data_IF_796302960732
#
_entry.id   IF_796302960732
#
_cell.length_a   1.000
_cell.length_b   1.000
_cell.length_c   1.000
_cell.angle_alpha   90.00
_cell.angle_beta   90.00
_cell.angle_gamma   90.00
#
_symmetry.space_group_name_H-M   'P 1'
#
loop_
_entity.id
_entity.type
_entity.pdbx_description
1 polymer ?
#
# COMPACT_ATOMS: atom_id res chain seq x y z
N UNK A 1 -39.51 -35.31 0.18
CA UNK A 1 -39.74 -34.78 -1.29
C UNK A 1 -40.42 -33.19 -0.54
N UNK A 2 -39.93 -32.39 -0.85
CA UNK A 2 -40.38 -31.29 -0.23
C UNK A 2 -39.99 -29.84 -0.98
N UNK A 3 -41.00 -29.53 -2.06
CA UNK A 3 -40.59 -28.38 -3.43
C UNK A 3 -41.49 -27.52 -2.66
N UNK A 4 -40.70 -26.70 -1.58
CA UNK A 4 -41.36 -25.35 -1.28
C UNK A 4 -40.42 -24.52 -1.06
N UNK A 5 -39.97 -23.19 -2.24
CA UNK A 5 -39.52 -21.58 -1.71
C UNK A 5 -39.24 -21.25 -3.09
N UNK A 6 -39.83 -21.25 -4.56
CA UNK A 6 -39.66 -20.53 -5.66
C UNK A 6 -40.50 -19.48 -5.35
N UNK A 7 -41.44 -19.38 -4.60
CA UNK A 7 -42.75 -18.28 -4.38
C UNK A 7 -42.21 -16.63 -3.61
N UNK A 8 -41.31 -16.99 -2.43
CA UNK A 8 -41.12 -15.83 -1.68
C UNK A 8 -39.92 -15.37 -2.15
N UNK A 9 -39.63 -15.49 -3.31
CA UNK A 9 -38.10 -15.00 -3.89
C UNK A 9 -38.54 -13.34 -4.43
N UNK A 10 -39.34 -12.94 -4.69
CA UNK A 10 -40.02 -11.69 -5.15
C UNK A 10 -40.33 -10.86 -4.45
N UNK A 11 -40.19 -11.15 -2.65
CA UNK A 11 -40.57 -9.67 -2.06
C UNK A 11 -39.57 -9.17 -1.41
N UNK A 12 -38.38 -9.34 -1.34
CA UNK A 12 -37.23 -9.04 -0.44
C UNK A 12 -36.58 -7.73 -1.63
N UNK A 13 -36.40 -6.77 -1.63
CA UNK A 13 -34.94 -5.86 -2.39
C UNK A 13 -34.28 -6.38 -2.21
N UNK A 14 -33.73 -7.02 -1.29
CA UNK A 14 -32.18 -7.66 -1.40
C UNK A 14 -31.85 -9.03 -1.76
N UNK A 15 -31.25 -9.63 -2.15
CA UNK A 15 -31.04 -11.22 -2.08
C UNK A 15 -30.72 -11.79 -0.12
N UNK A 16 -31.08 -12.96 -0.12
CA UNK A 16 -30.67 -12.93 1.34
C UNK A 16 -29.34 -13.49 1.21
N UNK A 17 -28.82 -13.83 2.76
CA UNK A 17 -26.95 -13.88 2.34
C UNK A 17 -26.63 -14.76 1.92
N UNK A 18 -25.33 -15.57 1.40
CA UNK A 18 -24.94 -16.86 0.42
C UNK A 18 -25.39 -17.72 1.63
N UNK A 19 -25.60 -19.06 1.06
CA UNK A 19 -25.83 -20.41 1.27
C UNK A 19 -24.60 -20.73 2.48
N UNK A 20 -23.25 -20.33 1.74
CA UNK A 20 -21.82 -21.12 2.69
C UNK A 20 -22.09 -20.45 3.74
N UNK A 21 -23.13 -19.17 4.57
CA UNK A 21 -22.90 -18.65 5.79
C UNK A 21 -23.05 -19.77 6.52
N UNK A 22 -24.06 -20.91 6.67
CA UNK A 22 -24.52 -21.73 7.50
C UNK A 22 -23.26 -22.53 7.93
N UNK A 23 -21.82 -22.54 7.37
CA UNK A 23 -20.81 -23.67 7.50
C UNK A 23 -19.85 -22.77 8.71
N UNK A 24 -19.91 -21.84 8.63
CA UNK A 24 -19.21 -20.87 9.76
C UNK A 24 -19.89 -21.25 11.29
N UNK A 25 -19.50 -22.44 11.44
CA UNK A 25 -19.95 -23.00 12.70
C UNK A 25 -18.85 -22.95 13.49
N UNK A 26 -18.80 -22.74 14.99
CA UNK A 26 -17.52 -22.52 16.16
C UNK A 26 -16.72 -24.07 15.61
N UNK A 27 -17.19 -25.30 15.56
CA UNK A 27 -17.13 -26.47 15.39
C UNK A 27 -16.19 -26.86 14.26
N UNK A 28 -16.47 -25.90 13.10
CA UNK A 28 -15.92 -26.14 11.87
C UNK A 28 -14.79 -25.14 11.78
N UNK A 29 -14.57 -24.17 12.36
CA UNK A 29 -13.53 -23.45 12.39
C UNK A 29 -12.70 -24.18 13.68
N UNK A 30 -12.75 -25.01 14.65
CA UNK A 30 -11.81 -25.66 15.48
C UNK A 30 -11.20 -26.67 14.10
N UNK A 31 -12.25 -27.11 13.62
CA UNK A 31 -11.56 -28.60 12.81
C UNK A 31 -10.80 -27.87 11.65
N UNK A 32 -11.01 -26.73 11.31
CA UNK A 32 -10.03 -26.63 10.10
C UNK A 32 -8.71 -25.69 10.62
N UNK A 33 -9.13 -25.21 11.96
CA UNK A 33 -7.56 -24.97 12.40
C UNK A 33 -6.65 -26.11 13.19
N UNK A 34 -7.19 -27.06 13.43
CA UNK A 34 -6.42 -28.66 13.68
C UNK A 34 -5.92 -28.83 12.25
N UNK A 35 -6.87 -29.23 11.03
CA UNK A 35 -6.44 -29.49 10.27
C UNK A 35 -5.11 -28.38 9.25
N UNK A 36 -5.31 -27.32 9.44
CA UNK A 36 -3.87 -26.35 9.06
C UNK A 36 -2.38 -26.53 10.06
N UNK A 37 -3.09 -26.73 11.33
CA UNK A 37 -1.89 -26.70 12.35
C UNK A 37 -0.78 -27.84 11.70
N UNK A 38 -1.83 -29.65 11.19
CA UNK A 38 -1.09 -30.42 10.52
C UNK A 38 -0.54 -30.58 9.06
N UNK A 39 -1.37 -29.41 8.57
CA UNK A 39 -0.37 -29.33 7.37
C UNK A 39 1.02 -28.25 7.69
N UNK A 40 1.06 -27.59 8.06
CA UNK A 40 2.09 -26.81 8.20
C UNK A 40 3.26 -27.82 9.04
N UNK A 41 2.90 -28.64 9.77
CA UNK A 41 3.66 -29.67 10.56
C UNK A 41 4.53 -30.56 9.85
N UNK A 42 3.77 -30.96 8.58
CA UNK A 42 4.32 -32.13 7.63
C UNK A 42 5.18 -31.61 6.60
N UNK A 43 4.57 -29.93 6.13
CA UNK A 43 5.57 -29.45 5.66
C UNK A 43 6.99 -28.71 5.94
N UNK A 44 7.11 -28.23 7.22
CA UNK A 44 8.18 -28.08 7.97
C UNK A 44 8.84 -29.75 8.14
N UNK A 45 8.65 -30.76 7.55
CA UNK A 45 9.38 -32.04 8.15
C UNK A 45 10.37 -32.70 6.81
N UNK A 46 9.76 -31.97 5.55
CA UNK A 46 10.35 -32.03 4.64
C UNK A 46 10.83 -30.82 3.42
N UNK A 47 11.05 -29.72 4.60
CA UNK A 47 11.36 -28.51 3.57
C UNK A 47 13.02 -28.38 3.95
N UNK A 48 13.93 -29.33 3.82
CA UNK A 48 15.81 -29.30 3.51
C UNK A 48 16.18 -28.60 2.60
N UNK A 49 15.61 -28.40 1.49
CA UNK A 49 15.90 -27.65 -0.12
C UNK A 49 15.80 -26.37 -0.35
N UNK A 50 16.32 -25.17 -0.35
CA UNK A 50 16.07 -23.79 -0.49
C UNK A 50 15.75 -23.08 -2.23
N UNK A 51 14.89 -23.39 -2.31
CA UNK A 51 14.67 -22.12 -3.77
C UNK A 51 13.18 -21.66 -3.38
N UNK A 52 13.29 -20.51 -3.12
CA UNK A 52 12.32 -20.10 -2.92
C UNK A 52 11.31 -18.59 -4.08
N UNK A 53 10.80 -19.16 -5.17
CA UNK A 53 9.97 -18.59 -5.89
C UNK A 53 8.57 -18.89 -5.26
N UNK A 54 8.05 -17.40 -4.85
CA UNK A 54 6.42 -17.83 -4.96
C UNK A 54 5.35 -18.25 -5.37
N UNK A 55 5.31 -19.53 -5.86
CA UNK A 55 3.82 -19.90 -6.31
C UNK A 55 3.35 -21.55 -5.51
N UNK A 56 3.78 -21.29 -4.00
CA UNK A 56 3.12 -22.47 -2.73
C UNK A 56 1.41 -21.97 -2.78
N UNK A 57 0.59 -21.95 -3.36
CA UNK A 57 -0.86 -22.33 -3.27
C UNK A 57 -1.43 -22.79 -3.51
N UNK A 58 -0.72 -24.10 -4.32
CA UNK A 58 -1.29 -25.11 -5.11
C UNK A 58 -1.71 -26.60 -4.75
N UNK A 59 -1.06 -27.01 -2.93
CA UNK A 59 -1.31 -28.29 -2.36
C UNK A 59 -2.52 -28.36 -1.04
N UNK A 60 -2.69 -27.35 -0.57
CA UNK A 60 -3.18 -27.54 0.92
C UNK A 60 -4.51 -28.13 0.74
N UNK A 61 -5.09 -27.77 -0.93
CA UNK A 61 -6.57 -27.89 -0.92
C UNK A 61 -7.43 -28.98 -1.09
N UNK A 62 -6.10 -30.21 -1.30
CA UNK A 62 -6.58 -31.43 -1.21
C UNK A 62 -6.91 -32.24 0.09
N UNK A 63 -6.59 -31.69 1.11
CA UNK A 63 -6.75 -32.45 2.14
C UNK A 63 -8.01 -31.65 3.10
N UNK A 64 -8.60 -30.43 2.22
CA UNK A 64 -9.93 -30.06 2.96
C UNK A 64 -10.94 -30.26 2.38
N UNK A 65 -11.50 -31.69 3.40
CA UNK A 65 -12.75 -32.24 2.39
C UNK A 65 -14.01 -31.68 2.64
N UNK A 66 -15.42 -31.96 1.70
CA UNK A 66 -16.76 -31.14 2.35
C UNK A 66 -16.73 -29.72 2.57
N UNK A 67 -17.58 -29.57 3.30
CA UNK A 67 -18.11 -28.28 3.78
C UNK A 67 -17.28 -27.28 4.16
N UNK A 68 -16.52 -27.83 4.68
CA UNK A 68 -14.92 -26.84 5.23
C UNK A 68 -14.40 -25.62 3.87
N UNK A 69 -14.45 -26.45 3.19
CA UNK A 69 -14.05 -25.78 2.25
C UNK A 69 -14.38 -24.35 1.38
N UNK A 70 -15.76 -23.78 2.29
CA UNK A 70 -16.24 -22.84 2.07
C UNK A 70 -15.69 -21.73 3.40
N UNK A 71 -15.16 -22.14 3.95
CA UNK A 71 -14.14 -21.84 4.85
C UNK A 71 -12.93 -21.10 4.49
N UNK A 72 -12.62 -21.30 3.92
CA UNK A 72 -11.20 -20.92 2.83
C UNK A 72 -11.67 -20.29 1.98
N UNK A 73 -11.17 -19.06 1.78
CA UNK A 73 -10.62 -18.40 0.79
C UNK A 73 -10.95 -18.96 -0.73
N UNK A 74 -11.54 -18.50 -1.85
CA UNK A 74 -11.52 -19.45 -3.27
C UNK A 74 -10.02 -18.47 -3.94
N UNK A 75 -9.66 -20.04 -4.90
CA UNK A 75 -8.33 -19.08 -5.64
C UNK A 75 -8.94 -18.27 -6.27
N UNK A 76 -7.94 -17.25 -6.64
CA UNK A 76 -7.54 -16.14 -7.60
C UNK A 76 -8.12 -16.63 -8.45
N UNK A 77 -9.23 -16.30 -9.87
CA UNK A 77 -9.98 -16.84 -10.73
C UNK A 77 -8.79 -16.45 -12.20
N UNK A 78 -8.41 -17.47 -12.95
CA UNK A 78 -7.32 -17.61 -13.67
C UNK A 78 -8.08 -17.14 -15.38
N UNK A 79 -9.00 -16.27 -14.98
CA UNK A 79 -9.57 -15.21 -15.94
C UNK A 79 -8.94 -13.80 -16.37
N UNK A 80 -8.98 -13.07 -17.67
CA UNK A 80 -8.38 -11.71 -17.49
C UNK A 80 -8.92 -10.78 -16.99
N UNK A 81 -10.62 -11.27 -17.06
CA UNK A 81 -11.68 -10.07 -16.24
C UNK A 81 -12.84 -10.63 -15.74
N UNK A 82 -13.50 -10.16 -14.45
CA UNK A 82 -14.44 -10.30 -13.77
C UNK A 82 -15.87 -9.51 -14.17
N UNK A 83 -16.78 -9.43 -14.09
CA UNK A 83 -18.00 -8.89 -14.13
C UNK A 83 -18.39 -8.74 -12.93
N UNK A 84 -17.90 -7.18 -12.63
CA UNK A 84 -18.59 -6.69 -11.09
C UNK A 84 -19.43 -5.53 -11.37
N UNK A 85 -20.92 -4.94 -10.76
CA UNK A 85 -21.75 -4.08 -10.50
C UNK A 85 -21.90 -3.61 -11.96
N UNK A 86 -22.09 -5.11 -13.08
CA UNK A 86 -22.79 -4.14 -14.72
C UNK A 86 -21.43 -4.31 -15.56
N UNK A 87 -20.40 -4.19 -14.62
CA UNK A 87 -19.03 -3.79 -16.18
C UNK A 87 -18.12 -4.77 -16.17
N UNK A 88 -17.39 -5.14 -17.02
CA UNK A 88 -16.33 -5.99 -16.83
C UNK A 88 -15.11 -5.96 -16.60
N UNK A 89 -14.56 -5.76 -15.53
CA UNK A 89 -13.12 -5.66 -14.87
C UNK A 89 -12.19 -6.32 -15.44
N UNK A 90 -10.91 -6.03 -15.36
CA UNK A 90 -9.76 -6.64 -15.86
C UNK A 90 -9.07 -6.58 -14.62
N UNK A 91 -8.63 -7.86 -14.64
CA UNK A 91 -7.29 -8.63 -13.13
C UNK A 91 -6.13 -7.88 -12.97
N UNK A 92 -5.41 -7.56 -14.04
CA UNK A 92 -4.72 -6.48 -14.46
C UNK A 92 -4.91 -5.34 -15.32
N UNK A 93 -4.66 -4.47 -14.03
CA UNK A 93 -4.89 -3.03 -14.50
C UNK A 93 -4.04 -2.49 -16.11
N UNK A 94 -4.66 -2.57 -17.28
CA UNK A 94 -4.10 -2.38 -18.46
C UNK A 94 -4.69 -1.53 -18.74
N UNK A 95 -4.37 -0.08 -19.28
CA UNK A 95 -4.96 1.13 -19.82
C UNK A 95 -5.26 0.68 -21.22
N UNK A 96 -6.48 1.06 -21.67
CA UNK A 96 -7.16 0.15 -23.19
C UNK A 96 -6.23 1.36 -24.24
N UNK A 97 -5.88 0.67 -24.73
CA UNK A 97 -4.86 1.09 -25.95
C UNK A 97 -5.83 1.52 -27.03
N UNK A 98 -5.49 2.99 -27.38
CA UNK A 98 -6.43 4.08 -28.42
C UNK A 98 -6.78 2.84 -29.54
N UNK A 99 -5.46 2.26 -30.11
CA UNK A 99 -5.98 1.43 -31.21
C UNK A 99 -6.70 0.57 -31.04
N UNK A 100 -6.88 -0.03 -29.82
CA UNK A 100 -7.85 -1.34 -29.53
C UNK A 100 -9.61 -0.52 -29.34
N UNK A 101 -9.58 0.69 -29.34
CA UNK A 101 -10.69 1.50 -29.30
C UNK A 101 -11.14 1.99 -30.52
N UNK A 102 -10.31 1.76 -31.71
CA UNK A 102 -10.36 2.22 -32.81
C UNK A 102 -10.12 3.94 -33.23
N UNK A 103 -9.35 4.43 -32.26
CA UNK A 103 -9.54 6.03 -32.34
C UNK A 103 -7.80 6.43 -32.83
N UNK A 104 -7.38 7.64 -33.48
CA UNK A 104 -6.41 7.76 -33.86
C UNK A 104 -5.38 8.55 -32.84
N UNK A 105 -4.44 7.88 -32.78
CA UNK A 105 -2.95 7.80 -31.92
C UNK A 105 -2.43 8.74 -32.49
N UNK A 106 -2.74 10.27 -32.08
CA UNK A 106 -2.00 11.34 -32.68
C UNK A 106 -0.44 11.65 -31.84
N UNK A 107 0.07 11.14 -31.04
CA UNK A 107 1.63 10.92 -30.89
C UNK A 107 2.19 9.64 -30.69
N UNK A 108 3.83 9.27 -30.59
CA UNK A 108 4.96 8.68 -30.81
C UNK A 108 4.79 7.91 -29.18
N UNK A 109 3.98 6.30 -29.24
CA UNK A 109 4.41 6.09 -28.06
C UNK A 109 5.90 5.99 -27.71
N UNK A 110 6.87 5.16 -28.57
CA UNK A 110 8.07 4.57 -28.76
C UNK A 110 9.14 5.51 -28.39
N UNK A 111 9.20 7.23 -27.79
CA UNK A 111 9.48 7.96 -27.49
C UNK A 111 9.60 8.52 -26.07
N UNK A 112 8.39 7.94 -25.50
CA UNK A 112 7.75 8.83 -24.29
C UNK A 112 8.49 8.87 -22.74
N UNK A 113 9.56 9.45 -22.64
CA UNK A 113 9.88 10.13 -21.71
C UNK A 113 8.78 11.17 -20.95
N UNK A 114 8.94 10.88 -19.30
CA UNK A 114 7.99 11.74 -18.87
C UNK A 114 8.07 13.39 -19.55
N UNK A 115 8.98 13.63 -19.48
CA UNK A 115 9.18 15.19 -20.41
C UNK A 115 8.88 15.28 -21.72
N UNK A 116 8.88 14.34 -22.47
CA UNK A 116 8.04 13.99 -24.04
C UNK A 116 6.77 14.23 -23.70
N UNK A 117 6.20 13.45 -22.99
CA UNK A 117 4.79 13.72 -22.41
C UNK A 117 4.24 14.86 -22.28
N UNK A 118 5.01 15.44 -21.52
CA UNK A 118 4.60 16.66 -20.99
C UNK A 118 4.63 17.88 -22.45
N UNK A 119 5.27 17.59 -22.99
CA UNK A 119 5.40 18.65 -24.18
C UNK A 119 4.55 18.31 -24.95
N UNK A 120 4.20 17.04 -25.10
CA UNK A 120 2.79 16.33 -26.25
C UNK A 120 1.68 16.86 -25.47
N UNK A 121 1.25 16.62 -24.30
CA UNK A 121 0.25 17.42 -23.52
C UNK A 121 0.30 19.11 -23.67
N UNK A 122 1.18 19.80 -23.86
CA UNK A 122 1.18 20.83 -23.97
C UNK A 122 0.83 21.44 -25.52
N UNK A 123 1.34 20.90 -26.40
CA UNK A 123 1.03 20.23 -27.99
C UNK A 123 -0.79 20.52 -28.36
N UNK A 124 -0.78 19.44 -27.90
CA UNK A 124 -2.54 19.19 -27.63
C UNK A 124 -3.33 19.99 -26.98
N UNK A 125 -2.76 20.28 -25.83
CA UNK A 125 -3.60 21.89 -25.12
C UNK A 125 -3.49 22.92 -26.48
N UNK A 126 -2.65 23.38 -26.52
CA UNK A 126 -2.35 24.38 -27.71
C UNK A 126 -3.18 23.96 -29.24
N UNK A 127 -3.28 22.95 -29.60
CA UNK A 127 -4.10 22.41 -30.83
C UNK A 127 -5.84 22.42 -30.55
N UNK A 128 -5.81 22.14 -29.26
CA UNK A 128 -7.62 21.80 -28.67
C UNK A 128 -7.93 23.37 -28.46
N UNK A 129 -7.02 24.75 -28.62
CA UNK A 129 -7.38 25.89 -28.10
C UNK A 129 -7.68 26.21 -29.44
N UNK A 130 -6.53 26.13 -30.45
CA UNK A 130 -6.62 26.46 -31.94
C UNK A 130 -8.35 25.82 -32.64
N UNK A 131 -8.65 24.97 -32.40
CA UNK A 131 -9.66 24.47 -32.57
C UNK A 131 -10.69 24.92 -32.14
N UNK A 132 -11.33 25.21 -30.83
CA UNK A 132 -11.92 26.12 -30.48
C UNK A 132 -12.15 27.29 -31.03
N UNK A 133 -11.17 28.02 -31.28
CA UNK A 133 -11.13 29.41 -31.73
C UNK A 133 -11.48 29.33 -33.37
N UNK A 134 -11.37 28.09 -34.18
CA UNK A 134 -11.47 27.84 -35.49
C UNK A 134 -13.06 27.69 -35.34
N UNK A 135 -13.63 26.83 -34.32
CA UNK A 135 -15.46 26.53 -34.26
C UNK A 135 -15.71 28.16 -33.65
N UNK A 136 -15.52 29.04 -33.10
CA UNK A 136 -16.17 30.16 -33.05
C UNK A 136 -16.23 30.86 -34.35
N UNK A 137 -15.26 30.96 -34.80
CA UNK A 137 -15.35 31.88 -36.40
C UNK A 137 -16.00 31.22 -37.12
N UNK A 138 -16.23 29.47 -37.01
CA UNK A 138 -17.19 29.15 -38.37
C UNK A 138 -18.51 29.19 -37.74
N UNK A 139 -19.04 29.26 -36.46
CA UNK A 139 -19.80 28.99 -36.48
C UNK A 139 -20.81 31.08 -36.28
N UNK A 140 -19.54 31.92 -36.61
CA UNK A 140 -19.76 33.08 -37.01
C UNK A 140 -20.17 33.05 -38.61
N UNK A 141 -19.19 32.41 -38.92
CA UNK A 141 -19.55 32.41 -40.96
C UNK A 141 -20.61 31.54 -41.25
N UNK A 142 -20.39 30.00 -41.32
CA UNK A 142 -21.04 29.12 -41.91
C UNK A 142 -21.65 28.22 -40.69
N UNK A 143 -22.81 28.22 -39.88
CA UNK A 143 -22.83 27.68 -38.59
C UNK A 143 -23.24 26.03 -39.48
N UNK A 144 -23.78 25.68 -40.35
CA UNK A 144 -23.98 24.64 -40.88
C UNK A 144 -22.65 23.49 -40.59
N UNK A 145 -21.46 23.83 -40.65
CA UNK A 145 -19.96 22.95 -40.87
C UNK A 145 -19.32 22.68 -39.64
N UNK A 146 -20.01 22.61 -38.52
CA UNK A 146 -19.29 22.56 -37.34
C UNK A 146 -19.28 21.43 -36.75
N UNK A 147 -19.67 20.13 -37.07
CA UNK A 147 -19.58 18.86 -36.95
C UNK A 147 -18.13 18.44 -37.41
N UNK A 148 -17.85 18.77 -38.57
CA UNK A 148 -15.78 17.88 -38.50
C UNK A 148 -15.21 19.06 -36.88
N UNK A 149 -15.42 20.15 -37.11
CA UNK A 149 -14.38 20.86 -36.17
C UNK A 149 -14.75 20.32 -34.37
N UNK A 150 -15.88 19.71 -33.91
CA UNK A 150 -16.64 19.28 -33.19
C UNK A 150 -15.74 17.76 -32.48
N UNK A 151 -16.02 17.00 -33.66
CA UNK A 151 -15.25 15.78 -34.17
C UNK A 151 -13.88 15.44 -33.55
N UNK A 152 -12.80 16.56 -34.21
CA UNK A 152 -11.34 16.85 -34.05
C UNK A 152 -11.17 17.17 -33.07
N UNK A 153 -11.56 18.18 -31.77
CA UNK A 153 -12.06 18.22 -30.46
C UNK A 153 -12.40 16.79 -29.65
N UNK A 154 -12.98 16.21 -30.31
CA UNK A 154 -12.99 15.29 -29.34
C UNK A 154 -11.74 14.15 -29.65
N UNK A 155 -11.45 13.75 -30.50
CA UNK A 155 -10.02 13.10 -30.96
C UNK A 155 -9.27 13.47 -29.99
N UNK A 156 -8.80 14.94 -29.93
CA UNK A 156 -8.15 15.76 -29.31
C UNK A 156 -8.29 15.63 -27.54
N UNK A 157 -9.80 15.63 -27.02
CA UNK A 157 -9.26 15.01 -25.88
C UNK A 157 -9.41 14.13 -25.60
N UNK A 158 -9.37 12.76 -26.44
CA UNK A 158 -9.89 11.25 -25.91
C UNK A 158 -7.90 10.79 -25.88
N UNK A 159 -6.89 11.71 -26.94
CA UNK A 159 -5.82 11.56 -26.95
C UNK A 159 -5.04 12.41 -25.89
N UNK A 160 -5.69 12.99 -25.17
CA UNK A 160 -5.10 13.97 -24.12
C UNK A 160 -5.60 13.21 -22.98
N UNK A 161 -6.48 12.80 -22.92
CA UNK A 161 -7.02 11.64 -22.01
C UNK A 161 -6.60 10.59 -21.39
N UNK A 162 -5.43 10.03 -22.62
CA UNK A 162 -5.09 8.73 -22.51
C UNK A 162 -3.16 9.40 -22.10
N UNK A 163 -2.99 10.13 -22.67
CA UNK A 163 -1.43 10.50 -21.91
C UNK A 163 -1.78 11.25 -20.41
N UNK A 164 -2.58 11.64 -20.35
CA UNK A 164 -2.47 11.91 -18.69
C UNK A 164 -2.58 10.24 -17.85
N UNK A 165 -3.74 9.64 -18.39
CA UNK A 165 -3.65 8.13 -17.59
C UNK A 165 -2.27 7.59 -18.16
N UNK A 166 -1.40 7.88 -18.85
CA UNK A 166 -0.06 6.87 -19.11
C UNK A 166 0.95 8.12 -18.02
N UNK A 167 0.55 8.64 -17.52
CA UNK A 167 1.12 9.66 -16.43
C UNK A 167 0.78 9.41 -15.40
N UNK A 168 -0.57 8.66 -14.60
CA UNK A 168 -0.08 8.07 -13.41
C UNK A 168 0.40 7.36 -12.85
N UNK A 169 1.24 6.75 -13.44
CA UNK A 169 1.79 5.56 -12.62
C UNK A 169 3.39 6.12 -11.77
N UNK A 170 3.37 7.26 -12.91
CA UNK A 170 4.59 8.34 -12.25
C UNK A 170 4.02 9.35 -11.35
N UNK A 171 2.88 10.06 -11.52
CA UNK A 171 2.27 10.63 -10.49
C UNK A 171 2.05 10.02 -9.19
N UNK A 172 1.99 8.10 -8.92
CA UNK A 172 1.77 7.84 -7.88
C UNK A 172 2.90 7.95 -7.22
N UNK A 173 4.01 7.38 -8.13
CA UNK A 173 5.21 7.03 -7.33
C UNK A 173 5.86 8.73 -6.92
N UNK A 174 5.95 9.86 -7.65
CA UNK A 174 6.30 10.82 -6.57
C UNK A 174 4.90 11.47 -5.30
N UNK A 175 3.99 11.07 -5.47
CA UNK A 175 3.18 11.12 -4.16
C UNK A 175 3.61 9.90 -3.21
N UNK A 176 4.12 8.91 -3.18
CA UNK A 176 4.82 7.81 -2.40
C UNK A 176 5.51 8.51 -2.12
N UNK A 177 6.58 9.47 -3.14
CA UNK A 177 7.74 9.83 -2.48
C UNK A 177 7.94 11.14 -1.33
N UNK A 178 6.38 11.98 -1.74
CA UNK A 178 5.89 12.63 -1.28
C UNK A 178 5.78 12.52 0.30
N UNK A 179 5.07 11.38 0.52
CA UNK A 179 4.71 10.82 1.64
C UNK A 179 5.99 10.28 2.71
N UNK A 180 7.08 9.86 2.05
CA UNK A 180 8.07 9.06 2.95
C UNK A 180 9.12 10.50 3.06
N UNK A 181 9.31 11.21 2.22
CA UNK A 181 9.72 12.57 2.78
C UNK A 181 8.99 12.83 3.96
N UNK A 182 7.38 13.00 4.02
CA UNK A 182 6.88 13.86 5.37
C UNK A 182 7.25 13.33 6.83
N UNK A 183 6.82 11.90 6.34
CA UNK A 183 7.49 10.80 7.11
C UNK A 183 8.69 10.94 8.04
N UNK A 184 9.95 10.86 7.04
CA UNK A 184 11.18 11.21 7.69
C UNK A 184 11.23 12.37 8.29
N UNK A 185 10.74 13.50 7.43
CA UNK A 185 11.07 15.16 8.33
C UNK A 185 10.28 15.17 9.64
N UNK A 186 9.12 14.51 9.76
CA UNK A 186 8.50 14.54 10.89
C UNK A 186 9.13 13.43 11.79
N UNK A 187 9.88 12.31 11.52
CA UNK A 187 10.56 11.88 12.88
C UNK A 187 11.73 12.52 12.94
N UNK A 188 12.74 13.23 12.21
CA UNK A 188 14.01 14.11 12.51
C UNK A 188 13.25 14.68 13.34
N UNK A 189 11.84 15.94 13.17
CA UNK A 189 11.34 16.91 13.95
C UNK A 189 11.28 16.14 15.52
N UNK A 190 10.19 14.92 15.55
CA UNK A 190 10.64 14.08 17.07
C UNK A 190 11.84 13.75 17.60
N UNK A 191 12.92 13.46 16.87
CA UNK A 191 14.38 13.70 17.63
C UNK A 191 14.65 14.74 18.36
N UNK A 192 14.59 15.77 17.06
CA UNK A 192 15.22 17.17 17.82
C UNK A 192 14.49 17.64 18.77
N UNK A 193 13.01 17.15 19.37
CA UNK A 193 12.49 17.80 20.02
C UNK A 193 12.53 16.77 21.12
N UNK A 194 13.23 15.33 21.13
CA UNK A 194 13.43 14.15 22.44
C UNK A 194 14.88 14.84 22.98
N UNK A 195 15.78 15.56 22.00
CA UNK A 195 16.95 16.07 22.04
C UNK A 195 16.88 17.75 23.10
N UNK A 196 16.08 18.33 22.77
CA UNK A 196 16.11 19.42 23.29
C UNK A 196 15.75 19.16 24.87
N UNK A 197 14.31 18.05 24.64
CA UNK A 197 13.92 18.03 26.42
C UNK A 197 15.02 17.53 27.24
N UNK A 198 16.03 15.88 26.22
CA UNK A 198 16.84 16.15 27.03
C UNK A 198 18.10 16.85 28.18
N UNK A 199 18.49 17.80 26.99
CA UNK A 199 19.06 18.99 27.12
C UNK A 199 18.71 20.22 28.37
N UNK A 200 17.45 20.24 28.27
CA UNK A 200 16.82 20.48 29.62
C UNK A 200 16.68 20.11 30.91
N UNK A 201 16.34 18.83 30.67
CA UNK A 201 16.56 18.27 31.72
C UNK A 201 17.92 17.77 32.25
N UNK A 202 18.82 17.64 30.90
CA UNK A 202 20.35 17.76 31.69
C UNK A 202 20.29 18.85 32.75
N UNK A 203 20.62 20.00 32.11
CA UNK A 203 20.53 21.44 32.56
C UNK A 203 20.00 21.73 34.05
N UNK A 204 19.01 21.04 33.94
CA UNK A 204 17.94 21.09 35.60
C UNK A 204 19.39 20.16 36.54
N UNK A 205 19.31 18.85 36.25
CA UNK A 205 19.95 17.95 37.04
C UNK A 205 21.59 18.81 37.12
N UNK A 206 21.94 19.28 36.76
CA UNK A 206 23.37 19.83 36.99
C UNK A 206 23.58 20.96 38.00
N UNK A 207 22.07 21.97 37.37
CA UNK A 207 21.74 23.03 38.72
C UNK A 207 21.38 22.62 40.02
N UNK A 208 20.79 21.35 40.20
CA UNK A 208 20.65 21.02 41.13
C UNK A 208 21.77 20.10 42.07
N UNK A 209 22.35 19.60 41.23
CA UNK A 209 23.75 19.24 41.94
C UNK A 209 25.14 20.05 42.13
N UNK A 210 24.79 21.53 41.71
CA UNK A 210 25.60 22.91 41.83
C UNK A 210 24.99 23.43 43.39
N UNK A 211 23.38 22.74 43.14
CA UNK A 211 22.83 23.68 44.09
C UNK A 211 23.19 22.51 45.88
N UNK A 212 23.27 21.16 45.35
CA UNK A 212 23.13 20.25 46.50
C UNK A 212 25.05 20.49 47.19
N UNK A 213 25.79 20.51 46.71
CA UNK A 213 27.14 20.93 46.42
C UNK A 213 27.38 22.10 47.75
N UNK A 214 26.85 23.39 47.29
CA UNK A 214 26.93 24.25 48.43
C UNK A 214 26.50 24.00 49.72
N UNK A 215 25.50 23.30 49.86
CA UNK A 215 25.13 23.18 50.84
C UNK A 215 25.77 21.69 52.14
N UNK A 216 27.57 21.78 51.54
CA UNK A 216 28.29 20.49 52.33
C UNK A 216 29.34 20.61 52.58
N UNK A 217 29.84 21.78 52.63
CA UNK A 217 31.16 22.57 53.27
C UNK A 217 31.12 22.85 54.58
N UNK A 218 30.46 21.77 55.66
CA UNK A 218 31.02 21.74 56.83
C UNK A 218 32.39 21.40 57.14
N UNK A 219 33.32 22.20 57.00
CA UNK A 219 34.66 21.57 56.98
C UNK A 219 35.21 21.44 58.86
N UNK A 220 34.50 20.39 59.02
CA UNK A 220 34.71 19.52 60.41
C UNK A 220 34.15 18.24 61.03
N UNK A 221 34.91 17.42 59.90
CA UNK A 221 35.01 15.88 60.26
C UNK A 221 36.40 15.17 59.64
N UNK A 222 36.95 14.32 60.61
CA UNK A 222 38.26 13.70 60.02
C UNK A 222 37.87 12.32 59.17
N UNK A 223 38.68 11.99 58.02
CA UNK A 223 39.06 11.15 58.00
C UNK A 223 38.07 9.63 57.77
N UNK A 224 37.73 9.66 56.81
CA UNK A 224 37.49 7.70 56.67
C UNK A 224 37.66 7.54 54.58
N UNK A 225 39.08 6.90 54.46
CA UNK A 225 39.37 5.89 53.41
C UNK A 225 38.93 6.09 52.20
N UNK A 226 39.84 6.62 51.06
CA UNK A 226 39.60 6.55 49.96
C UNK A 226 40.62 4.71 49.66
N UNK A 227 39.22 4.08 49.17
CA UNK A 227 39.75 3.01 48.41
C UNK A 227 38.83 2.15 47.48
N UNK A 228 37.98 2.71 47.05
CA UNK A 228 37.08 2.59 45.76
C UNK A 228 37.60 2.36 44.68
N UNK A 229 38.29 1.79 44.23
CA UNK A 229 38.74 1.53 42.56
C UNK A 229 37.92 1.06 41.95
N UNK A 230 36.70 1.84 41.47
CA UNK A 230 35.88 1.01 39.95
C UNK A 230 36.08 0.29 39.35
N UNK A 231 37.69 0.10 38.39
CA UNK A 231 38.70 -0.31 37.11
C UNK A 231 37.82 -1.83 38.00
N UNK A 232 38.29 -2.46 39.39
CA UNK A 232 38.48 -3.78 39.85
C UNK A 232 37.15 -4.38 39.67
N UNK A 233 35.91 -3.79 40.28
CA UNK A 233 34.86 -4.34 40.11
C UNK A 233 34.19 -4.46 38.37
N UNK A 234 34.50 -3.60 37.41
CA UNK A 234 34.15 -3.52 36.45
C UNK A 234 35.42 -4.67 35.65
N UNK A 235 36.40 -5.01 35.97
CA UNK A 235 36.93 -6.38 35.37
C UNK A 235 36.42 -7.92 36.40
N UNK A 236 36.07 -7.67 37.35
CA UNK A 236 35.47 -8.94 37.90
C UNK A 236 33.73 -9.13 37.28
N UNK A 237 32.60 -8.17 36.55
CA UNK A 237 31.83 -8.67 36.32
C UNK A 237 31.87 -8.92 35.18
N UNK A 238 32.85 -8.43 33.91
CA UNK A 238 33.26 -8.93 32.98
C UNK A 238 34.07 -10.18 33.04
N UNK A 239 34.32 -10.99 34.04
CA UNK A 239 35.04 -12.11 34.03
C UNK A 239 33.45 -12.90 34.35
N UNK A 240 32.53 -12.24 35.27
CA UNK A 240 31.57 -13.34 35.47
C UNK A 240 30.40 -13.38 33.79
N UNK A 241 30.16 -12.46 33.40
CA UNK A 241 29.44 -12.67 31.88
C UNK A 241 30.30 -13.74 30.86
N UNK A 242 31.91 -13.50 30.86
CA UNK A 242 32.77 -14.91 29.70
C UNK A 242 32.61 -15.84 30.03
N UNK A 243 32.40 -16.55 31.39
CA UNK A 243 31.86 -17.77 32.03
C UNK A 243 30.54 -18.06 31.99
N UNK A 244 29.57 -17.14 31.60
CA UNK A 244 28.34 -17.97 31.47
C UNK A 244 27.39 -17.98 29.96
N UNK A 245 29.22 -18.37 28.88
CA UNK A 245 28.20 -18.66 27.32
C UNK A 245 29.52 -19.91 27.47
#
# INVERSE_FOLDING_TARGET
MSTSNGEDLISSLYPPPPPFAKYFTDENLAQLAEIQSSVNKNDAANNNDGDNDNDNDNDNDEHIKGELKFLVPPKVPSGTQYRGYGNIWSFKDKLPNLKDTQWEQLYDDANLTSETKIKELHKMMDSLLLNFVELIRLLSVDPQQFEPKVKDMSLLLINFNHILNTYRPHQSRESLIMLLRKQIQAKRKEIENINSVCEEVKSKIVAMTTEDFDMNIDTNDEKVVSGYDGNVEKERIVESLLSKV
#
